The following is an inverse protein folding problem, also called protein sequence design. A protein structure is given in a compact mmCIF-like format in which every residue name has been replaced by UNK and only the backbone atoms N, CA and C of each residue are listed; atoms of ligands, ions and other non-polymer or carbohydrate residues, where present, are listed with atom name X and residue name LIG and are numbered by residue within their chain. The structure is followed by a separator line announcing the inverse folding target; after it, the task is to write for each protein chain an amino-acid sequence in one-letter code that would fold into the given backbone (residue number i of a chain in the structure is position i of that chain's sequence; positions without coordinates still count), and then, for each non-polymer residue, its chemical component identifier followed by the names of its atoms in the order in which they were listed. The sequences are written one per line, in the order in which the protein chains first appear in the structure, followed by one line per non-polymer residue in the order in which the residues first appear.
data_IF_780187991683
#
_entry.id   IF_780187991683
#
_cell.length_a   1.000
_cell.length_b   1.000
_cell.length_c   1.000
_cell.angle_alpha   90.00
_cell.angle_beta   90.00
_cell.angle_gamma   90.00
#
_symmetry.space_group_name_H-M   'P 1'
#
loop_
_entity.id
_entity.type
_entity.pdbx_description
1 polymer ?
2 non-polymer ?
3 non-polymer ?
4 water ?
#
# COMPACT_ATOMS: atom_id res chain seq x y z
N UNK A 1 3.65 -24.82 -13.50
CA UNK A 1 4.90 -24.13 -13.92
C UNK A 1 5.35 -23.07 -12.91
N UNK A 2 6.66 -23.04 -12.58
CA UNK A 2 7.25 -22.14 -11.58
C UNK A 2 8.26 -21.26 -12.24
N UNK A 3 8.13 -19.94 -12.23
CA UNK A 3 9.07 -19.06 -12.87
C UNK A 3 9.79 -18.34 -11.76
N UNK A 4 11.07 -18.02 -11.87
CA UNK A 4 11.78 -17.24 -10.88
C UNK A 4 12.06 -15.80 -11.37
N UNK A 5 11.85 -14.72 -10.55
CA UNK A 5 12.44 -13.43 -10.83
C UNK A 5 13.04 -12.97 -9.53
N UNK A 6 13.64 -11.83 -9.43
CA UNK A 6 14.32 -11.43 -8.24
C UNK A 6 14.68 -9.97 -8.31
N UNK A 7 15.28 -9.37 -7.27
CA UNK A 7 15.72 -7.98 -7.31
C UNK A 7 16.82 -7.83 -6.28
N UNK A 8 17.47 -6.67 -6.27
CA UNK A 8 18.54 -6.42 -5.36
C UNK A 8 18.75 -4.93 -5.36
N UNK A 9 19.37 -4.25 -4.37
CA UNK A 9 19.70 -2.83 -4.45
C UNK A 9 20.91 -2.61 -3.60
N UNK A 10 21.68 -1.56 -3.67
CA UNK A 10 22.76 -1.29 -2.74
C UNK A 10 23.02 0.17 -2.80
N UNK A 11 23.53 0.84 -1.78
CA UNK A 11 23.80 2.27 -1.82
C UNK A 11 24.00 2.70 -0.37
N UNK A 12 23.73 3.98 -0.15
CA UNK A 12 23.91 4.58 1.16
C UNK A 12 22.67 5.33 1.54
N UNK A 13 22.40 5.34 2.85
CA UNK A 13 21.14 5.88 3.31
C UNK A 13 21.39 6.75 4.50
N UNK A 14 20.68 7.86 4.53
CA UNK A 14 20.80 8.83 5.57
C UNK A 14 19.51 8.83 6.36
N UNK A 15 19.57 8.42 7.63
CA UNK A 15 18.38 8.24 8.47
C UNK A 15 17.92 9.38 9.32
N UNK A 16 18.63 10.47 9.05
CA UNK A 16 18.36 11.68 9.76
C UNK A 16 19.63 12.22 10.39
N UNK A 17 20.55 11.30 10.74
CA UNK A 17 21.75 11.63 11.53
C UNK A 17 23.04 11.10 10.94
N UNK A 18 22.96 9.83 10.49
CA UNK A 18 24.06 9.12 9.87
C UNK A 18 23.74 8.46 8.59
N UNK A 19 24.81 8.36 7.81
CA UNK A 19 24.77 7.58 6.57
C UNK A 19 25.01 6.09 6.86
N UNK A 20 24.41 5.10 6.21
CA UNK A 20 24.74 3.72 6.46
C UNK A 20 24.65 3.09 5.11
N UNK A 21 25.41 2.04 4.93
CA UNK A 21 25.29 1.22 3.74
C UNK A 21 23.92 0.57 3.86
N UNK A 22 23.17 0.33 2.79
CA UNK A 22 21.94 -0.39 2.90
C UNK A 22 21.90 -1.26 1.66
N UNK A 23 21.59 -2.57 1.74
CA UNK A 23 21.40 -3.45 0.59
C UNK A 23 20.51 -4.66 0.85
N UNK A 24 20.08 -5.36 -0.20
CA UNK A 24 19.24 -6.50 -0.06
C UNK A 24 19.15 -7.20 -1.37
N UNK A 25 18.74 -8.45 -1.33
CA UNK A 25 18.36 -9.14 -2.51
C UNK A 25 17.16 -9.99 -2.13
N UNK A 26 16.20 -10.21 -3.05
CA UNK A 26 14.98 -11.01 -2.91
C UNK A 26 14.80 -11.88 -4.16
N UNK A 27 13.92 -12.90 -4.15
CA UNK A 27 13.65 -13.86 -5.23
C UNK A 27 12.18 -14.08 -5.09
N UNK A 28 11.48 -14.05 -6.21
CA UNK A 28 10.05 -14.21 -6.21
C UNK A 28 9.75 -15.47 -6.98
N UNK A 29 8.89 -16.38 -6.47
CA UNK A 29 8.45 -17.61 -7.07
C UNK A 29 7.07 -17.28 -7.58
N UNK A 30 6.81 -17.41 -8.88
CA UNK A 30 5.50 -17.15 -9.49
C UNK A 30 5.10 -18.49 -10.03
N UNK A 31 3.96 -19.03 -9.74
CA UNK A 31 3.61 -20.33 -10.20
C UNK A 31 2.31 -20.10 -10.94
N UNK A 32 2.07 -20.75 -12.11
CA UNK A 32 0.81 -20.62 -12.92
C UNK A 32 0.36 -21.91 -13.59
N UNK A 33 -0.91 -21.92 -14.02
CA UNK A 33 -1.55 -23.07 -14.66
C UNK A 33 -2.91 -22.65 -15.24
N UNK A 34 -3.48 -23.40 -16.22
CA UNK A 34 -4.75 -23.10 -16.84
C UNK A 34 -5.54 -24.35 -16.70
N UNK A 35 -6.82 -24.36 -16.32
CA UNK A 35 -7.55 -25.60 -16.26
C UNK A 35 -8.08 -25.89 -17.70
N UNK A 36 -8.61 -27.10 -17.98
CA UNK A 36 -9.22 -27.46 -19.23
C UNK A 36 -10.26 -26.42 -19.66
N UNK A 37 -11.13 -25.71 -18.91
CA UNK A 37 -11.99 -24.74 -19.51
C UNK A 37 -11.37 -23.37 -19.54
N UNK A 38 -10.09 -23.20 -19.22
CA UNK A 38 -9.49 -21.89 -19.37
C UNK A 38 -9.57 -20.99 -18.18
N UNK A 39 -9.86 -21.58 -17.03
CA UNK A 39 -9.69 -20.87 -15.77
C UNK A 39 -8.20 -20.74 -15.47
N UNK A 40 -7.66 -19.65 -14.97
CA UNK A 40 -6.24 -19.47 -14.63
C UNK A 40 -6.11 -19.58 -13.11
N UNK A 41 -4.99 -20.03 -12.66
CA UNK A 41 -4.83 -20.18 -11.25
C UNK A 41 -3.38 -19.98 -11.00
N UNK A 42 -2.96 -19.61 -9.82
CA UNK A 42 -1.53 -19.44 -9.54
C UNK A 42 -1.30 -19.11 -8.10
N UNK A 43 -0.07 -18.80 -7.79
CA UNK A 43 0.34 -18.59 -6.44
C UNK A 43 1.64 -17.88 -6.52
N UNK A 44 2.01 -17.01 -5.61
CA UNK A 44 3.39 -16.52 -5.58
C UNK A 44 3.81 -16.03 -4.21
N UNK A 45 5.07 -16.06 -3.85
CA UNK A 45 5.53 -15.53 -2.60
C UNK A 45 7.03 -15.23 -2.75
N UNK A 46 7.72 -14.41 -1.90
CA UNK A 46 9.14 -14.19 -2.08
C UNK A 46 9.91 -15.15 -1.26
N UNK A 47 11.19 -15.46 -1.47
CA UNK A 47 11.82 -16.51 -0.69
C UNK A 47 11.88 -16.30 0.85
N UNK A 48 12.07 -15.05 1.29
CA UNK A 48 12.13 -14.68 2.68
C UNK A 48 10.77 -14.86 3.31
N UNK A 49 9.69 -15.18 2.56
CA UNK A 49 8.40 -15.43 3.11
C UNK A 49 7.98 -16.87 3.05
N UNK A 50 8.88 -17.80 2.73
CA UNK A 50 8.58 -19.21 2.63
C UNK A 50 7.78 -19.65 3.82
N UNK A 51 8.18 -19.31 5.03
CA UNK A 51 7.47 -19.75 6.21
C UNK A 51 6.08 -19.19 6.26
N UNK A 52 5.78 -17.93 6.11
CA UNK A 52 4.44 -17.51 6.29
C UNK A 52 3.65 -17.86 5.12
N UNK A 53 4.26 -18.03 3.94
CA UNK A 53 3.51 -18.32 2.76
C UNK A 53 2.95 -19.70 2.91
N UNK A 54 3.57 -20.58 3.62
CA UNK A 54 3.07 -21.90 3.93
C UNK A 54 1.90 -21.87 4.91
N UNK A 55 1.45 -20.74 5.49
CA UNK A 55 0.30 -20.76 6.38
C UNK A 55 -0.71 -19.81 5.84
N UNK A 56 -0.41 -19.03 4.81
CA UNK A 56 -1.40 -18.19 4.23
C UNK A 56 -1.27 -16.83 4.78
N UNK A 57 -0.21 -16.53 5.53
CA UNK A 57 -0.02 -15.22 6.08
C UNK A 57 0.65 -14.36 5.07
N UNK A 58 1.57 -14.92 4.26
CA UNK A 58 2.31 -14.24 3.22
C UNK A 58 2.11 -14.91 1.89
N UNK A 59 2.21 -14.18 0.80
CA UNK A 59 2.03 -14.73 -0.51
C UNK A 59 0.56 -14.72 -0.86
N UNK A 60 0.12 -15.01 -2.07
CA UNK A 60 -1.31 -15.03 -2.38
C UNK A 60 -1.60 -16.21 -3.24
N UNK A 61 -2.78 -16.80 -3.28
CA UNK A 61 -3.15 -17.88 -4.17
C UNK A 61 -4.32 -17.30 -4.96
N UNK A 62 -4.60 -17.66 -6.22
CA UNK A 62 -5.78 -17.12 -6.91
C UNK A 62 -6.33 -18.08 -7.95
N UNK A 63 -7.52 -17.74 -8.40
CA UNK A 63 -8.26 -18.49 -9.37
C UNK A 63 -9.05 -17.40 -10.05
N UNK A 64 -8.92 -17.23 -11.38
CA UNK A 64 -9.70 -16.27 -12.16
C UNK A 64 -10.44 -16.91 -13.31
N UNK A 65 -11.31 -16.16 -13.93
CA UNK A 65 -12.17 -16.68 -14.94
C UNK A 65 -13.01 -15.53 -15.39
N UNK A 66 -14.09 -15.98 -15.96
CA UNK A 66 -14.97 -15.04 -16.59
C UNK A 66 -15.66 -14.34 -15.46
N UNK A 67 -15.81 -15.02 -14.30
CA UNK A 67 -16.42 -14.36 -13.14
C UNK A 67 -15.53 -13.31 -12.44
N UNK A 68 -14.22 -13.14 -12.68
CA UNK A 68 -13.40 -12.17 -11.97
C UNK A 68 -12.29 -12.96 -11.32
N UNK A 69 -11.55 -12.50 -10.33
CA UNK A 69 -10.40 -13.24 -9.78
C UNK A 69 -10.69 -13.35 -8.33
N UNK A 70 -10.45 -14.46 -7.69
CA UNK A 70 -10.56 -14.51 -6.28
C UNK A 70 -9.16 -14.66 -5.80
N UNK A 71 -8.65 -13.87 -4.87
CA UNK A 71 -7.29 -14.08 -4.39
C UNK A 71 -7.33 -14.26 -2.87
N UNK A 72 -6.50 -15.09 -2.26
CA UNK A 72 -6.54 -15.32 -0.85
C UNK A 72 -5.13 -15.32 -0.33
N UNK A 73 -4.83 -14.78 0.87
CA UNK A 73 -3.48 -14.80 1.40
C UNK A 73 -3.23 -13.44 1.98
N UNK A 74 -2.09 -12.84 1.73
CA UNK A 74 -1.83 -11.47 2.04
C UNK A 74 -2.28 -10.62 0.84
N UNK A 75 -3.57 -10.71 0.49
CA UNK A 75 -4.17 -10.03 -0.63
C UNK A 75 -4.24 -8.55 -0.31
N UNK A 76 -3.94 -7.63 -1.22
CA UNK A 76 -4.24 -6.21 -1.03
C UNK A 76 -5.70 -5.95 -0.76
N UNK A 77 -6.07 -4.79 -0.23
CA UNK A 77 -7.43 -4.49 0.08
C UNK A 77 -8.02 -3.93 -1.20
N UNK A 78 -9.33 -3.91 -1.32
CA UNK A 78 -9.99 -3.49 -2.53
C UNK A 78 -9.61 -2.13 -3.02
N UNK A 79 -9.51 -1.09 -2.20
CA UNK A 79 -9.16 0.19 -2.74
C UNK A 79 -7.78 0.20 -3.24
N UNK A 80 -6.87 -0.42 -2.54
CA UNK A 80 -5.49 -0.31 -2.87
C UNK A 80 -5.29 -1.15 -4.10
N UNK A 81 -6.07 -2.23 -4.29
CA UNK A 81 -5.98 -3.10 -5.49
C UNK A 81 -6.30 -2.21 -6.68
N UNK A 82 -7.29 -1.30 -6.68
CA UNK A 82 -7.56 -0.50 -7.84
C UNK A 82 -6.73 0.76 -8.08
N UNK A 83 -6.25 1.39 -6.98
CA UNK A 83 -5.62 2.70 -7.08
C UNK A 83 -4.15 2.70 -6.75
N UNK A 84 -3.68 1.70 -6.05
CA UNK A 84 -2.28 1.64 -5.82
C UNK A 84 -1.83 2.74 -4.93
N UNK A 85 -0.55 3.09 -5.02
CA UNK A 85 0.08 4.08 -4.16
C UNK A 85 0.81 5.25 -4.84
N UNK A 86 1.57 6.13 -4.25
CA UNK A 86 2.09 7.27 -4.98
C UNK A 86 3.51 7.01 -5.45
N UNK A 87 4.15 7.91 -6.21
CA UNK A 87 5.51 7.80 -6.70
C UNK A 87 6.38 7.26 -5.59
N UNK A 88 7.21 6.24 -5.78
CA UNK A 88 8.03 5.66 -4.76
C UNK A 88 9.29 6.43 -4.85
N UNK A 89 9.61 7.08 -3.74
CA UNK A 89 10.84 7.84 -3.66
C UNK A 89 11.95 7.08 -2.94
N UNK A 90 13.13 7.20 -3.52
CA UNK A 90 14.34 6.73 -2.91
C UNK A 90 14.61 5.31 -3.31
N UNK A 91 15.87 4.89 -3.36
CA UNK A 91 16.17 3.50 -3.72
C UNK A 91 15.76 2.54 -2.66
N UNK A 92 15.72 2.92 -1.40
CA UNK A 92 15.25 2.06 -0.34
C UNK A 92 13.76 2.38 -0.14
N UNK A 93 12.96 3.18 -0.88
CA UNK A 93 11.56 3.50 -0.60
C UNK A 93 11.62 4.25 0.69
N UNK A 94 11.70 5.59 0.67
CA UNK A 94 12.01 6.36 1.88
C UNK A 94 10.74 6.65 2.60
N UNK A 95 10.42 5.60 3.31
CA UNK A 95 9.19 5.54 4.08
C UNK A 95 9.28 6.15 5.48
N UNK A 96 10.46 6.58 5.90
CA UNK A 96 10.69 6.96 7.30
C UNK A 96 9.84 8.00 7.95
N UNK A 97 9.69 9.05 7.16
CA UNK A 97 8.89 10.18 7.56
C UNK A 97 7.40 10.05 7.09
N UNK A 98 6.87 8.88 6.65
CA UNK A 98 5.47 8.76 6.20
C UNK A 98 5.26 7.97 4.90
N UNK A 99 6.21 8.15 3.97
CA UNK A 99 6.22 7.39 2.74
C UNK A 99 5.27 7.89 1.70
N UNK A 100 5.40 7.15 0.62
CA UNK A 100 4.66 7.41 -0.61
C UNK A 100 3.34 6.67 -0.58
N UNK A 101 3.06 5.89 0.43
CA UNK A 101 1.86 5.10 0.37
C UNK A 101 0.67 5.93 0.84
N UNK A 102 -0.44 5.67 0.18
CA UNK A 102 -1.70 6.25 0.48
C UNK A 102 -2.14 5.52 1.76
N UNK A 103 -2.66 6.17 2.83
CA UNK A 103 -3.05 5.54 4.09
C UNK A 103 -4.30 4.68 4.04
N UNK A 104 -4.23 3.57 3.33
CA UNK A 104 -5.33 2.64 3.25
C UNK A 104 -5.48 2.01 4.65
N UNK A 105 -6.70 1.83 5.13
CA UNK A 105 -6.95 1.22 6.41
C UNK A 105 -6.81 -0.25 6.31
N UNK A 106 -7.37 -0.91 5.29
CA UNK A 106 -7.34 -2.38 5.25
C UNK A 106 -6.50 -3.15 4.24
N UNK A 107 -6.42 -4.44 4.49
CA UNK A 107 -5.82 -5.37 3.61
C UNK A 107 -4.35 -5.33 3.79
N UNK A 108 -3.74 -6.24 3.02
CA UNK A 108 -2.32 -6.30 2.85
C UNK A 108 -1.70 -6.54 4.22
N UNK A 109 -0.45 -6.10 4.25
CA UNK A 109 0.32 -5.86 5.41
C UNK A 109 -0.16 -4.54 6.05
N UNK A 110 -1.44 -4.11 6.12
CA UNK A 110 -1.77 -2.90 6.85
C UNK A 110 -2.40 -3.28 8.18
N UNK A 111 -3.42 -2.55 8.68
CA UNK A 111 -4.01 -2.73 10.01
C UNK A 111 -4.65 -4.09 10.20
N UNK A 112 -5.06 -4.70 9.09
CA UNK A 112 -5.70 -6.02 9.07
C UNK A 112 -4.75 -7.21 8.96
N UNK A 113 -3.42 -7.01 8.86
CA UNK A 113 -2.47 -8.10 8.63
C UNK A 113 -2.60 -9.32 9.55
N UNK A 114 -2.95 -9.11 10.83
CA UNK A 114 -3.16 -10.20 11.79
C UNK A 114 -4.20 -11.19 11.29
N UNK A 115 -5.17 -10.69 10.51
CA UNK A 115 -6.33 -11.37 9.99
C UNK A 115 -6.10 -12.38 8.89
N UNK A 116 -4.99 -12.13 8.18
CA UNK A 116 -4.56 -12.88 7.02
C UNK A 116 -4.59 -14.40 7.10
N UNK A 117 -5.09 -15.28 6.17
CA UNK A 117 -5.35 -14.97 4.79
C UNK A 117 -6.63 -14.15 4.77
N UNK A 118 -6.50 -12.99 4.13
CA UNK A 118 -7.67 -12.21 3.80
C UNK A 118 -8.08 -12.55 2.34
N UNK A 119 -9.25 -12.24 1.84
CA UNK A 119 -9.74 -12.59 0.52
C UNK A 119 -9.83 -11.38 -0.40
N UNK A 120 -9.43 -11.22 -1.66
CA UNK A 120 -9.74 -10.04 -2.47
C UNK A 120 -10.51 -10.53 -3.70
N UNK A 121 -11.62 -9.89 -4.05
CA UNK A 121 -12.35 -10.20 -5.26
C UNK A 121 -12.25 -9.02 -6.21
N UNK A 122 -11.95 -9.19 -7.50
CA UNK A 122 -11.83 -8.04 -8.41
C UNK A 122 -12.50 -8.51 -9.67
N UNK A 123 -12.95 -7.58 -10.48
CA UNK A 123 -13.65 -7.91 -11.71
C UNK A 123 -13.55 -6.72 -12.63
N UNK A 124 -13.03 -6.71 -13.86
CA UNK A 124 -13.21 -5.58 -14.78
C UNK A 124 -14.06 -6.00 -15.97
N UNK A 125 -14.65 -5.03 -16.63
CA UNK A 125 -15.44 -5.27 -17.83
C UNK A 125 -15.23 -3.99 -18.62
N UNK A 126 -14.37 -4.05 -19.62
CA UNK A 126 -14.21 -2.90 -20.45
C UNK A 126 -13.52 -1.88 -19.64
N UNK A 127 -14.19 -0.77 -19.46
CA UNK A 127 -13.59 0.34 -18.74
C UNK A 127 -13.98 0.40 -17.27
N UNK A 128 -14.79 -0.49 -16.68
CA UNK A 128 -15.12 -0.39 -15.29
C UNK A 128 -14.45 -1.53 -14.52
N UNK A 129 -14.22 -1.28 -13.23
CA UNK A 129 -13.61 -2.28 -12.37
C UNK A 129 -14.29 -2.26 -11.04
N UNK A 130 -14.49 -3.37 -10.39
CA UNK A 130 -14.93 -3.41 -9.04
C UNK A 130 -14.00 -4.30 -8.25
N UNK A 131 -13.84 -4.11 -6.91
CA UNK A 131 -13.03 -4.92 -6.04
C UNK A 131 -13.74 -4.94 -4.70
N UNK A 132 -13.72 -6.01 -3.92
CA UNK A 132 -14.35 -6.11 -2.62
C UNK A 132 -13.36 -6.95 -1.82
N UNK A 133 -13.12 -6.73 -0.52
CA UNK A 133 -12.24 -7.58 0.28
C UNK A 133 -12.69 -7.83 1.72
N UNK A 134 -12.27 -8.88 2.42
CA UNK A 134 -12.59 -9.10 3.81
C UNK A 134 -11.78 -10.16 4.51
N UNK A 135 -11.74 -10.17 5.83
CA UNK A 135 -11.18 -11.27 6.58
C UNK A 135 -12.35 -12.18 6.84
N UNK A 136 -12.05 -13.30 7.46
CA UNK A 136 -13.05 -14.23 7.96
C UNK A 136 -13.71 -13.88 9.31
N UNK A 137 -13.19 -12.88 10.08
CA UNK A 137 -13.72 -12.47 11.40
C UNK A 137 -13.26 -13.29 12.63
N UNK A 138 -12.22 -14.10 12.29
CA UNK A 138 -11.47 -15.03 13.11
C UNK A 138 -10.00 -14.72 12.77
N UNK A 139 -9.01 -15.24 13.55
CA UNK A 139 -7.57 -15.01 13.28
C UNK A 139 -7.02 -16.15 12.38
N UNK A 140 -7.34 -16.04 11.08
CA UNK A 140 -7.06 -17.10 10.13
C UNK A 140 -7.90 -18.31 10.58
N UNK A 141 -7.33 -19.51 10.65
CA UNK A 141 -8.06 -20.71 11.07
C UNK A 141 -8.26 -20.89 12.59
N UNK A 142 -7.66 -20.05 13.44
CA UNK A 142 -7.92 -20.14 14.88
C UNK A 142 -9.08 -19.15 15.05
N UNK A 143 -10.23 -19.76 15.28
CA UNK A 143 -11.46 -19.02 15.48
C UNK A 143 -11.50 -18.12 16.71
N UNK A 144 -10.91 -16.96 16.42
CA UNK A 144 -10.73 -15.87 17.34
C UNK A 144 -11.78 -14.82 16.98
N UNK A 145 -12.70 -14.44 17.89
CA UNK A 145 -13.68 -13.36 17.65
C UNK A 145 -12.90 -12.03 17.51
N UNK A 146 -12.81 -11.52 16.26
CA UNK A 146 -12.04 -10.32 16.07
C UNK A 146 -12.63 -9.43 14.98
N UNK A 147 -11.63 -8.62 14.58
CA UNK A 147 -11.65 -7.74 13.44
C UNK A 147 -12.22 -8.42 12.21
N UNK A 148 -13.39 -7.89 12.06
CA UNK A 148 -14.07 -8.13 10.88
C UNK A 148 -13.68 -6.86 10.14
N UNK A 149 -12.98 -6.97 9.05
CA UNK A 149 -12.54 -5.80 8.28
C UNK A 149 -13.15 -5.85 6.89
N UNK A 150 -13.62 -4.89 6.12
CA UNK A 150 -13.96 -5.21 4.75
C UNK A 150 -13.85 -3.97 3.92
N UNK A 151 -13.79 -4.07 2.61
CA UNK A 151 -13.69 -2.89 1.76
C UNK A 151 -14.34 -3.16 0.43
N UNK A 152 -14.74 -2.07 -0.24
CA UNK A 152 -15.24 -2.07 -1.61
C UNK A 152 -14.74 -0.84 -2.40
N UNK A 153 -14.39 -1.05 -3.68
CA UNK A 153 -13.92 0.03 -4.49
C UNK A 153 -14.43 -0.25 -5.89
N UNK A 154 -14.41 0.80 -6.69
CA UNK A 154 -14.82 0.70 -8.06
C UNK A 154 -14.15 1.78 -8.82
N UNK A 155 -13.78 1.48 -10.07
CA UNK A 155 -13.20 2.49 -10.94
C UNK A 155 -13.78 2.48 -12.36
N UNK A 156 -13.47 3.60 -13.00
CA UNK A 156 -13.92 3.90 -14.31
C UNK A 156 -12.88 4.64 -15.09
N UNK A 157 -12.44 4.07 -16.18
CA UNK A 157 -11.44 4.72 -16.98
C UNK A 157 -12.11 5.36 -18.16
N UNK A 158 -11.77 6.60 -18.41
CA UNK A 158 -12.37 7.34 -19.47
C UNK A 158 -11.20 8.01 -20.07
N UNK A 159 -10.72 7.20 -20.97
CA UNK A 159 -9.64 7.61 -21.81
C UNK A 159 -8.35 7.65 -21.05
N UNK A 160 -8.12 8.88 -20.66
CA UNK A 160 -6.85 9.24 -20.07
C UNK A 160 -6.78 9.11 -18.54
N UNK A 161 -7.92 8.76 -17.98
CA UNK A 161 -8.06 8.98 -16.60
C UNK A 161 -8.81 7.85 -16.09
N UNK A 162 -8.47 7.54 -14.87
CA UNK A 162 -9.32 6.65 -14.13
C UNK A 162 -9.82 7.51 -13.03
N UNK A 163 -11.06 7.44 -12.65
CA UNK A 163 -11.39 8.03 -11.41
C UNK A 163 -12.10 6.93 -10.67
N UNK A 164 -12.04 6.87 -9.33
CA UNK A 164 -12.74 5.83 -8.60
C UNK A 164 -13.00 6.24 -7.17
N UNK A 165 -13.71 5.36 -6.49
CA UNK A 165 -13.97 5.52 -5.08
C UNK A 165 -14.03 4.19 -4.36
N UNK A 166 -13.78 4.26 -3.06
CA UNK A 166 -13.73 3.09 -2.21
C UNK A 166 -14.15 3.44 -0.80
N UNK A 167 -14.52 2.40 -0.09
CA UNK A 167 -14.93 2.52 1.27
C UNK A 167 -14.23 1.42 2.03
N UNK A 168 -13.68 1.72 3.21
CA UNK A 168 -12.99 0.74 4.05
C UNK A 168 -13.55 0.89 5.43
N UNK A 169 -13.76 -0.20 6.12
CA UNK A 169 -14.35 -0.22 7.41
C UNK A 169 -13.63 -1.27 8.23
N UNK A 170 -13.28 -1.00 9.51
CA UNK A 170 -12.69 -1.96 10.45
C UNK A 170 -13.59 -2.04 11.70
N UNK A 171 -14.21 -3.17 12.01
CA UNK A 171 -15.08 -3.31 13.17
C UNK A 171 -14.37 -3.72 14.39
N UNK A 172 -14.75 -3.13 15.49
CA UNK A 172 -14.06 -3.33 16.74
C UNK A 172 -14.83 -4.45 17.41
N UNK A 173 -14.18 -5.41 18.04
CA UNK A 173 -14.83 -6.42 18.84
C UNK A 173 -15.27 -5.89 20.21
N UNK A 174 -14.78 -4.72 20.71
CA UNK A 174 -15.17 -4.09 21.96
C UNK A 174 -15.02 -2.61 21.70
N UNK A 175 -16.11 -1.97 21.35
CA UNK A 175 -16.02 -0.58 21.05
C UNK A 175 -15.74 0.19 22.35
N UNK A 176 -15.87 -0.33 23.57
CA UNK A 176 -15.48 0.48 24.74
C UNK A 176 -13.97 0.50 24.80
N UNK A 177 -13.31 -0.39 24.09
CA UNK A 177 -11.90 -0.34 24.09
C UNK A 177 -11.36 0.27 22.83
N UNK A 178 -12.05 0.11 21.69
CA UNK A 178 -11.51 0.59 20.42
C UNK A 178 -12.66 1.04 19.57
N UNK A 179 -12.74 2.27 19.11
CA UNK A 179 -13.78 2.60 18.19
C UNK A 179 -13.58 1.84 16.86
N UNK A 180 -14.68 1.61 16.14
CA UNK A 180 -14.66 1.17 14.75
C UNK A 180 -14.00 2.22 13.89
N UNK A 181 -13.36 1.89 12.79
CA UNK A 181 -12.66 2.92 12.04
C UNK A 181 -13.25 2.81 10.65
N UNK A 182 -13.37 3.87 9.90
CA UNK A 182 -13.93 3.80 8.59
C UNK A 182 -13.27 4.89 7.79
N UNK A 183 -13.23 4.68 6.50
CA UNK A 183 -12.65 5.67 5.64
C UNK A 183 -13.32 5.53 4.30
N UNK A 184 -13.52 6.69 3.67
CA UNK A 184 -14.04 6.84 2.33
C UNK A 184 -12.98 7.48 1.43
N UNK A 185 -12.71 6.91 0.24
CA UNK A 185 -11.65 7.41 -0.62
C UNK A 185 -12.13 7.64 -2.01
N UNK A 186 -11.61 8.69 -2.61
CA UNK A 186 -11.81 9.10 -3.99
C UNK A 186 -10.45 9.30 -4.59
N UNK A 187 -10.25 8.88 -5.80
CA UNK A 187 -8.92 8.95 -6.35
C UNK A 187 -9.10 9.21 -7.81
N UNK A 188 -8.11 9.80 -8.38
CA UNK A 188 -8.20 10.17 -9.74
C UNK A 188 -6.81 9.93 -10.25
N UNK A 189 -6.62 9.10 -11.30
CA UNK A 189 -5.30 8.86 -11.88
C UNK A 189 -5.29 9.37 -13.33
N UNK A 190 -4.28 10.11 -13.78
CA UNK A 190 -4.30 10.69 -15.10
C UNK A 190 -2.95 10.42 -15.70
N UNK A 191 -2.82 9.90 -16.93
CA UNK A 191 -1.48 9.75 -17.55
C UNK A 191 -1.45 10.68 -18.74
N UNK A 192 -0.45 11.52 -18.96
CA UNK A 192 -0.46 12.45 -20.06
C UNK A 192 0.89 12.27 -20.69
N UNK A 193 1.04 11.28 -21.54
CA UNK A 193 2.33 11.12 -22.16
C UNK A 193 3.21 10.39 -21.17
N UNK A 194 4.34 11.00 -20.80
CA UNK A 194 5.26 10.37 -19.84
C UNK A 194 5.00 10.95 -18.43
N UNK A 195 3.80 11.45 -18.12
CA UNK A 195 3.60 12.07 -16.86
C UNK A 195 2.48 11.39 -16.23
N UNK A 196 2.59 11.13 -14.96
CA UNK A 196 1.53 10.46 -14.28
C UNK A 196 1.35 11.32 -13.10
N UNK A 197 0.07 11.44 -12.85
CA UNK A 197 -0.44 12.30 -11.81
C UNK A 197 -1.40 11.44 -11.03
N UNK A 198 -1.30 11.35 -9.68
CA UNK A 198 -2.24 10.53 -8.92
C UNK A 198 -2.65 11.37 -7.77
N UNK A 199 -3.91 11.47 -7.44
CA UNK A 199 -4.30 12.33 -6.35
C UNK A 199 -5.35 11.64 -5.56
N UNK A 200 -5.57 11.85 -4.25
CA UNK A 200 -6.70 11.19 -3.54
C UNK A 200 -7.16 12.14 -2.47
N UNK A 201 -8.37 11.86 -1.98
CA UNK A 201 -8.90 12.55 -0.83
C UNK A 201 -9.58 11.48 -0.04
N UNK A 202 -9.30 11.27 1.24
CA UNK A 202 -10.02 10.27 1.99
C UNK A 202 -10.50 11.01 3.22
N UNK A 203 -11.62 10.53 3.74
CA UNK A 203 -12.07 11.01 5.01
C UNK A 203 -12.85 9.98 5.81
N UNK A 204 -12.95 10.10 7.13
CA UNK A 204 -13.70 9.14 7.91
C UNK A 204 -13.44 9.41 9.36
N UNK A 205 -13.25 8.33 10.11
CA UNK A 205 -13.08 8.36 11.53
C UNK A 205 -12.23 7.19 11.95
N UNK A 206 -11.38 7.52 12.91
CA UNK A 206 -10.34 6.68 13.47
C UNK A 206 -10.56 6.40 14.96
N UNK A 207 -10.08 5.35 15.60
CA UNK A 207 -10.13 5.25 17.04
C UNK A 207 -9.12 6.25 17.65
N UNK A 208 -9.47 7.04 18.69
CA UNK A 208 -8.66 8.06 19.31
C UNK A 208 -7.25 7.67 19.62
N UNK A 209 -7.13 6.58 20.35
CA UNK A 209 -5.80 6.22 20.76
C UNK A 209 -5.04 5.61 19.59
N UNK A 210 -5.64 4.96 18.56
CA UNK A 210 -4.87 4.60 17.35
C UNK A 210 -4.35 5.88 16.72
N UNK A 211 -5.21 6.87 16.56
CA UNK A 211 -4.79 8.13 15.99
C UNK A 211 -3.71 8.78 16.77
N UNK A 212 -3.74 8.76 18.12
CA UNK A 212 -2.73 9.35 18.99
C UNK A 212 -1.50 8.51 18.81
N UNK A 213 -1.56 7.19 18.73
CA UNK A 213 -0.38 6.38 18.50
C UNK A 213 0.29 6.65 17.15
N UNK A 214 -0.43 7.00 16.07
CA UNK A 214 0.14 7.37 14.76
C UNK A 214 1.19 8.46 14.91
N UNK A 215 0.83 9.48 15.70
CA UNK A 215 1.67 10.64 15.92
C UNK A 215 2.55 10.46 17.12
N UNK A 216 2.55 9.23 17.65
CA UNK A 216 3.40 8.77 18.73
C UNK A 216 3.19 9.34 20.17
N UNK A 217 1.91 9.54 20.51
CA UNK A 217 1.45 10.19 21.73
C UNK A 217 0.93 9.16 22.70
N UNK A 218 1.18 9.23 24.02
CA UNK A 218 0.55 8.26 24.91
C UNK A 218 -0.96 8.39 24.76
N UNK A 219 -1.69 7.31 24.98
CA UNK A 219 -3.13 7.35 25.02
C UNK A 219 -3.67 7.88 26.31
N UNK A 220 -4.93 8.21 26.20
CA UNK A 220 -5.56 8.78 27.31
C UNK A 220 -6.38 7.72 28.04
N UNK A 221 -6.25 7.55 29.40
CA UNK A 221 -6.94 6.56 30.24
C UNK A 221 -8.42 6.86 30.33
N UNK A 222 -9.12 6.55 29.25
CA UNK A 222 -10.55 6.66 29.13
C UNK A 222 -11.08 5.64 28.14
N UNK A 223 -12.41 5.51 28.12
CA UNK A 223 -13.08 4.59 27.23
C UNK A 223 -12.83 5.02 25.76
N UNK A 224 -13.01 4.19 24.71
CA UNK A 224 -12.64 4.59 23.37
C UNK A 224 -13.58 5.60 22.80
N UNK A 225 -13.04 6.58 22.04
CA UNK A 225 -13.73 7.63 21.29
C UNK A 225 -13.29 7.61 19.80
N UNK A 226 -14.14 7.95 18.87
CA UNK A 226 -13.74 7.97 17.51
C UNK A 226 -13.28 9.41 17.26
N UNK A 227 -12.18 9.77 16.63
CA UNK A 227 -11.91 11.16 16.24
C UNK A 227 -12.10 11.21 14.72
N UNK A 228 -12.44 12.32 14.09
CA UNK A 228 -12.60 12.45 12.67
C UNK A 228 -11.28 12.80 12.01
N UNK A 229 -10.99 12.38 10.78
CA UNK A 229 -9.71 12.65 10.13
C UNK A 229 -9.97 12.93 8.66
N UNK A 230 -9.08 13.55 7.90
CA UNK A 230 -9.27 13.60 6.47
C UNK A 230 -7.84 13.53 6.01
N UNK A 231 -7.59 12.85 4.91
CA UNK A 231 -6.23 12.70 4.45
C UNK A 231 -6.23 13.14 3.02
N UNK A 232 -5.18 13.68 2.37
CA UNK A 232 -5.18 13.87 0.92
C UNK A 232 -3.76 14.04 0.32
N UNK A 233 -3.46 13.93 -0.98
CA UNK A 233 -2.08 13.99 -1.45
C UNK A 233 -1.99 13.86 -2.94
N UNK A 234 -0.80 14.04 -3.43
CA UNK A 234 -0.58 14.13 -4.85
C UNK A 234 0.82 13.69 -5.27
N UNK A 235 0.99 12.92 -6.34
CA UNK A 235 2.34 12.72 -6.84
C UNK A 235 2.32 13.01 -8.33
N UNK A 236 3.44 13.47 -8.81
CA UNK A 236 3.59 13.74 -10.19
C UNK A 236 4.88 13.07 -10.60
N UNK A 237 4.99 12.24 -11.63
CA UNK A 237 6.33 11.88 -12.13
C UNK A 237 6.30 11.93 -13.65
N UNK A 238 7.50 12.26 -14.20
CA UNK A 238 7.74 12.31 -15.64
C UNK A 238 9.08 11.78 -16.03
N UNK A 239 9.09 11.16 -17.19
CA UNK A 239 10.29 10.57 -17.72
C UNK A 239 10.76 11.30 -18.93
N UNK A 240 11.98 11.80 -18.90
CA UNK A 240 12.63 12.32 -20.07
C UNK A 240 13.87 11.53 -20.40
N UNK A 241 13.54 10.71 -21.37
CA UNK A 241 14.55 9.87 -21.90
C UNK A 241 14.66 8.76 -20.91
N UNK A 242 15.84 8.76 -20.29
CA UNK A 242 16.13 7.76 -19.28
C UNK A 242 16.05 8.33 -17.88
N UNK A 243 15.67 9.60 -17.69
CA UNK A 243 15.56 10.17 -16.40
C UNK A 243 14.12 10.40 -16.02
N UNK A 244 13.68 9.88 -14.86
CA UNK A 244 12.36 10.12 -14.32
C UNK A 244 12.55 11.01 -13.13
N UNK A 245 11.74 12.00 -12.93
CA UNK A 245 11.84 12.83 -11.78
C UNK A 245 10.42 12.78 -11.20
N UNK A 246 10.18 12.74 -9.90
CA UNK A 246 8.84 12.70 -9.37
C UNK A 246 8.88 12.95 -7.90
N UNK A 247 7.73 13.18 -7.32
CA UNK A 247 7.61 13.47 -5.90
C UNK A 247 6.16 13.36 -5.48
N UNK A 248 5.84 13.59 -4.22
CA UNK A 248 4.48 13.50 -3.78
C UNK A 248 4.35 14.43 -2.58
N UNK A 249 3.14 14.77 -2.13
CA UNK A 249 2.98 15.49 -0.90
C UNK A 249 1.64 15.00 -0.40
N UNK A 250 1.48 14.75 0.90
CA UNK A 250 0.23 14.23 1.43
C UNK A 250 -0.01 14.87 2.78
N UNK A 251 -1.26 14.94 3.22
CA UNK A 251 -1.50 15.43 4.55
C UNK A 251 -2.51 14.56 5.17
N UNK A 252 -2.27 14.44 6.47
CA UNK A 252 -3.19 13.75 7.37
C UNK A 252 -3.56 14.77 8.43
N UNK A 253 -4.84 15.05 8.55
CA UNK A 253 -5.31 15.96 9.56
C UNK A 253 -6.28 15.14 10.40
N UNK A 254 -5.89 14.78 11.62
CA UNK A 254 -6.81 14.06 12.50
C UNK A 254 -7.21 15.11 13.49
N UNK A 255 -8.48 15.31 13.46
CA UNK A 255 -9.07 16.41 14.19
C UNK A 255 -8.89 16.27 15.69
N UNK A 256 -8.70 17.35 16.42
CA UNK A 256 -8.43 17.36 17.84
C UNK A 256 -7.14 16.61 18.13
N UNK A 257 -6.38 15.98 17.23
CA UNK A 257 -5.14 15.34 17.61
C UNK A 257 -3.96 15.96 16.88
N UNK A 258 -3.63 16.04 15.57
CA UNK A 258 -2.43 16.69 15.07
C UNK A 258 -2.52 16.63 13.57
N UNK A 259 -1.65 17.34 12.87
CA UNK A 259 -1.64 17.44 11.45
C UNK A 259 -0.24 17.30 11.06
N UNK A 260 -0.11 16.57 9.96
CA UNK A 260 1.18 16.42 9.38
C UNK A 260 0.97 16.40 7.88
N UNK A 261 1.93 17.12 7.29
CA UNK A 261 2.28 17.12 5.89
C UNK A 261 3.62 16.41 5.71
N UNK A 262 3.62 15.42 4.81
CA UNK A 262 4.84 14.72 4.52
C UNK A 262 5.01 14.70 3.01
N UNK A 263 6.27 14.65 2.60
CA UNK A 263 6.66 14.70 1.21
C UNK A 263 8.01 14.05 0.88
N UNK A 264 8.35 14.01 -0.41
CA UNK A 264 9.54 13.41 -0.93
C UNK A 264 9.70 13.78 -2.39
N UNK A 265 10.92 13.74 -2.84
CA UNK A 265 11.36 14.13 -4.15
C UNK A 265 12.39 13.08 -4.53
N UNK A 266 12.25 12.47 -5.69
CA UNK A 266 13.27 11.52 -6.11
C UNK A 266 13.47 11.60 -7.60
N UNK A 267 14.50 10.87 -8.07
CA UNK A 267 14.90 10.73 -9.48
C UNK A 267 15.54 9.37 -9.77
N UNK A 268 15.45 8.83 -10.99
CA UNK A 268 16.04 7.56 -11.38
C UNK A 268 16.72 7.84 -12.70
N UNK A 269 17.77 7.09 -12.96
CA UNK A 269 18.38 7.14 -14.24
C UNK A 269 18.48 5.69 -14.65
N UNK A 270 17.91 5.32 -15.79
CA UNK A 270 17.91 3.95 -16.22
C UNK A 270 19.16 3.50 -16.90
N UNK A 271 19.98 2.60 -16.39
CA UNK A 271 21.15 2.19 -17.13
C UNK A 271 20.85 1.13 -18.22
N UNK A 272 19.60 0.78 -18.31
CA UNK A 272 19.13 -0.23 -19.21
C UNK A 272 19.43 -1.59 -18.67
N UNK A 273 18.73 -2.69 -18.96
CA UNK A 273 19.22 -4.01 -18.61
C UNK A 273 18.67 -4.53 -17.29
N UNK A 274 17.98 -3.64 -16.57
CA UNK A 274 17.40 -4.00 -15.30
C UNK A 274 18.05 -3.22 -14.19
N UNK A 275 19.06 -2.35 -14.41
CA UNK A 275 19.72 -1.58 -13.36
C UNK A 275 19.33 -0.12 -13.50
N UNK A 276 19.26 0.72 -12.48
CA UNK A 276 19.04 2.16 -12.62
C UNK A 276 19.62 2.77 -11.37
N UNK A 277 20.01 4.03 -11.39
CA UNK A 277 20.54 4.71 -10.24
C UNK A 277 19.36 5.49 -9.72
N UNK A 278 19.09 5.42 -8.43
CA UNK A 278 17.88 5.99 -7.90
C UNK A 278 18.34 6.70 -6.68
N UNK A 279 17.75 7.80 -6.32
CA UNK A 279 18.14 8.51 -5.11
C UNK A 279 17.00 9.36 -4.66
N UNK A 280 16.82 9.91 -3.47
CA UNK A 280 15.59 10.54 -3.11
C UNK A 280 15.76 11.21 -1.78
N UNK A 281 14.71 11.92 -1.40
CA UNK A 281 14.70 12.74 -0.21
C UNK A 281 13.28 12.85 0.33
N UNK A 282 12.98 12.61 1.61
CA UNK A 282 11.61 12.67 2.06
C UNK A 282 11.68 13.31 3.40
N UNK A 283 10.56 13.89 3.85
CA UNK A 283 10.52 14.54 5.13
C UNK A 283 9.11 14.93 5.44
N UNK A 284 8.82 15.37 6.66
CA UNK A 284 7.51 15.88 6.97
C UNK A 284 7.69 17.13 7.80
N UNK A 285 6.61 17.75 8.21
CA UNK A 285 6.67 18.99 8.94
C UNK A 285 6.55 18.89 10.46
N UNK A 286 6.46 17.71 11.05
CA UNK A 286 6.35 17.65 12.48
C UNK A 286 7.69 18.10 13.03
N UNK A 287 7.68 19.02 14.02
CA UNK A 287 8.63 19.12 15.14
C UNK A 287 10.02 18.48 15.13
N UNK A 288 10.19 17.16 15.40
CA UNK A 288 11.55 16.57 15.30
C UNK A 288 12.16 16.67 13.90
N UNK A 289 11.37 16.09 12.95
CA UNK A 289 11.80 15.71 11.62
C UNK A 289 12.94 16.36 10.81
N UNK A 290 13.79 15.32 10.83
CA UNK A 290 15.10 15.31 10.22
C UNK A 290 14.93 14.62 8.87
N UNK A 291 15.28 15.22 7.76
CA UNK A 291 15.21 14.53 6.51
C UNK A 291 16.01 13.25 6.48
N UNK A 292 15.44 12.29 5.75
CA UNK A 292 16.11 11.06 5.37
C UNK A 292 16.31 11.21 3.87
N UNK A 293 17.22 10.43 3.37
CA UNK A 293 17.60 10.55 1.99
C UNK A 293 18.36 9.34 1.61
N UNK A 294 18.50 9.04 0.31
CA UNK A 294 19.40 7.96 -0.05
C UNK A 294 19.95 8.05 -1.46
N UNK A 295 20.87 7.18 -1.83
CA UNK A 295 21.42 7.08 -3.16
C UNK A 295 22.08 5.71 -3.44
N UNK A 296 21.64 5.01 -4.51
CA UNK A 296 22.18 3.72 -4.79
C UNK A 296 21.62 3.18 -6.08
N UNK A 297 21.85 1.92 -6.31
CA UNK A 297 21.44 1.31 -7.55
C UNK A 297 20.39 0.28 -7.26
N UNK A 298 19.47 -0.02 -8.13
CA UNK A 298 18.37 -0.93 -7.91
C UNK A 298 18.47 -1.87 -9.13
N UNK A 299 18.17 -3.18 -9.11
CA UNK A 299 18.49 -4.19 -10.11
C UNK A 299 17.31 -5.09 -10.18
N UNK A 300 16.84 -5.56 -11.30
CA UNK A 300 15.65 -6.40 -11.41
C UNK A 300 16.19 -7.63 -12.15
N UNK A 301 15.93 -8.91 -11.82
CA UNK A 301 16.50 -10.03 -12.51
C UNK A 301 15.34 -10.96 -12.87
#
# INVERSE_FOLDING_TARGET
EVKLSGDARMGVMYNGDDWNFSSRSRVLFTMSGTTDSGLEFGASFKAHESVGAETGEDGTVFLSGAFGKIEMGDALGASEALFGDLYEVGYTDLDDRGGNDIPYLTGDERLTAEDNPVLLYTYSAGAFSVAASMSDGKVGETSEDDAQEMAVAAAYTFGNYTVGLGYEKIDSPDTALMADMEQLELAAIAKFGATNVKAYYADGELDRDFARAVFDLTPVAAAATAVDHKAYGLSVDSTFGATTVGGYVQVLDIDTIDDVTYYGLGASYDLGGGASIVGGIADNDLPNSDMVADLGVKFKF
#
